data_IF_177784336807
#
_entry.id   IF_177784336807
#
_cell.length_a   1.000
_cell.length_b   1.000
_cell.length_c   1.000
_cell.angle_alpha   90.00
_cell.angle_beta   90.00
_cell.angle_gamma   90.00
#
_symmetry.space_group_name_H-M   'P 1'
#
loop_
_entity.id
_entity.type
_entity.pdbx_description
1 polymer ?
#
# COMPACT_ATOMS: atom_id res chain seq x y z
N UNK A 1 6.75 6.36 6.83
CA UNK A 1 7.02 4.86 6.82
C UNK A 1 8.19 4.16 7.41
N UNK A 2 8.63 3.25 8.62
CA UNK A 2 9.75 2.98 8.96
C UNK A 2 10.85 2.31 8.14
N UNK A 3 11.96 2.82 8.05
CA UNK A 3 13.13 3.11 7.39
C UNK A 3 13.83 1.76 7.51
N UNK A 4 12.92 0.59 7.89
CA UNK A 4 13.36 -1.25 7.77
C UNK A 4 12.91 -1.97 7.86
N UNK A 5 11.48 -1.90 6.85
CA UNK A 5 10.71 -2.58 6.22
C UNK A 5 11.45 -3.43 5.30
N UNK A 6 11.18 -5.18 5.27
CA UNK A 6 12.13 -6.03 4.31
C UNK A 6 11.15 -5.94 3.11
N UNK A 7 11.72 -6.28 2.01
CA UNK A 7 11.11 -6.58 0.53
C UNK A 7 9.82 -7.25 0.78
N UNK A 8 9.66 -8.12 1.45
CA UNK A 8 8.71 -9.05 1.61
C UNK A 8 7.59 -7.98 2.54
N UNK A 9 7.68 -7.37 3.24
CA UNK A 9 6.84 -6.53 4.03
C UNK A 9 6.23 -5.17 3.47
N UNK A 10 6.93 -4.90 2.69
CA UNK A 10 6.75 -3.62 1.80
C UNK A 10 5.82 -4.53 0.36
N UNK A 11 6.54 -5.33 0.00
CA UNK A 11 5.33 -6.47 -0.92
C UNK A 11 4.36 -6.52 -0.76
N UNK A 12 4.00 -6.65 0.48
CA UNK A 12 2.67 -7.44 1.40
C UNK A 12 1.71 -6.12 1.27
N UNK A 13 2.25 -4.93 1.95
CA UNK A 13 2.05 -3.93 1.91
C UNK A 13 0.68 -3.55 0.76
N UNK A 14 2.00 -3.64 -0.61
CA UNK A 14 1.37 -2.59 -1.46
C UNK A 14 0.27 -4.19 -2.39
N UNK A 15 0.16 -5.05 -2.08
CA UNK A 15 -0.49 -6.04 -2.66
C UNK A 15 -1.99 -5.70 -1.81
N UNK A 16 -2.10 -5.85 -0.34
CA UNK A 16 -2.48 -5.79 0.30
C UNK A 16 -3.73 -4.81 -0.11
N UNK A 17 -2.79 -3.50 -0.41
CA UNK A 17 -3.61 -2.21 -1.00
C UNK A 17 -3.99 -1.87 -2.25
N UNK A 18 -3.36 -2.66 -2.81
CA UNK A 18 -3.91 -2.76 -4.40
C UNK A 18 -5.61 -3.34 -4.35
N UNK A 19 -5.75 -4.92 -3.22
CA UNK A 19 -6.89 -5.35 -3.56
C UNK A 19 -7.52 -4.92 -2.96
N UNK A 20 -7.54 -3.43 -2.16
CA UNK A 20 -8.50 -2.60 -1.33
C UNK A 20 -9.17 -1.58 -2.37
N UNK A 21 -8.32 -1.35 -3.49
CA UNK A 21 -8.39 -0.52 -4.33
C UNK A 21 -9.20 -1.39 -5.46
N UNK A 22 -9.11 -2.42 -5.97
CA UNK A 22 -9.84 -3.26 -6.83
C UNK A 22 -10.90 -3.24 -6.08
N UNK A 23 -11.30 -3.56 -5.23
CA UNK A 23 -12.60 -3.73 -4.40
C UNK A 23 -13.70 -2.19 -4.02
N UNK A 24 -13.23 -1.31 -4.49
CA UNK A 24 -13.32 -0.13 -4.59
C UNK A 24 -13.57 0.57 -3.24
N UNK A 25 -12.04 0.48 -2.35
CA UNK A 25 -12.30 1.10 -1.50
C UNK A 25 -11.45 2.74 -2.27
N UNK A 26 -11.70 3.45 -1.13
CA UNK A 26 -11.17 5.11 -1.73
C UNK A 26 -9.88 5.40 -1.73
N UNK A 27 -9.46 5.62 -2.78
CA UNK A 27 -8.04 6.49 -3.36
C UNK A 27 -7.51 7.98 -2.39
N UNK A 28 -6.72 8.17 -1.33
CA UNK A 28 -6.39 8.78 -0.63
C UNK A 28 -5.16 9.99 -1.36
N UNK A 29 -4.59 9.61 -2.53
CA UNK A 29 -3.61 10.29 -2.65
C UNK A 29 -4.48 10.74 -4.58
N UNK A 30 -3.86 11.71 -5.03
CA UNK A 30 -4.22 12.16 -6.71
C UNK A 30 -3.92 11.45 -7.25
N UNK A 31 -4.43 10.51 -7.39
CA UNK A 31 -3.95 10.19 -9.07
C UNK A 31 -3.75 10.69 -10.17
N UNK A 32 -3.23 10.66 -11.01
CA UNK A 32 -3.39 11.13 -12.54
C UNK A 32 -4.44 9.97 -13.33
N UNK A 33 -5.28 10.42 -14.07
CA UNK A 33 -6.10 9.75 -14.88
C UNK A 33 -5.80 8.92 -16.07
N UNK A 34 -4.42 8.94 -15.89
CA UNK A 34 -4.34 7.81 -17.56
C UNK A 34 -3.56 6.89 -16.10
N UNK A 35 -3.35 6.31 -14.94
CA UNK A 35 -3.07 5.21 -14.30
C UNK A 35 -4.66 4.97 -13.86
N UNK A 36 -4.42 3.71 -13.90
CA UNK A 36 -5.93 2.80 -13.77
C UNK A 36 -5.80 1.63 -12.73
N UNK A 37 -4.45 0.92 -12.97
CA UNK A 37 -4.08 0.04 -12.48
C UNK A 37 -3.75 0.13 -10.87
N UNK A 38 -4.47 -0.67 -10.32
CA UNK A 38 -4.41 -0.57 -8.51
C UNK A 38 -3.08 -0.94 -7.79
N UNK A 39 -2.52 -1.54 -8.61
CA UNK A 39 -0.90 -2.13 -7.79
C UNK A 39 0.04 -0.32 -7.98
N UNK A 40 -0.39 0.02 -9.13
CA UNK A 40 0.60 1.77 -9.30
C UNK A 40 0.02 3.04 -8.76
N UNK A 41 -1.45 2.64 -8.38
CA UNK A 41 -1.96 3.40 -7.03
C UNK A 41 -1.66 3.10 -5.79
N UNK A 42 -1.35 1.79 -5.35
CA UNK A 42 -0.73 1.46 -4.36
C UNK A 42 0.77 2.02 -3.95
N UNK A 43 1.47 1.70 -5.44
CA UNK A 43 2.83 2.63 -4.98
C UNK A 43 2.74 3.84 -4.93
N UNK A 44 1.96 4.81 -5.27
CA UNK A 44 1.83 5.87 -5.46
C UNK A 44 1.50 6.59 -3.69
N UNK A 45 0.35 5.74 -2.96
CA UNK A 45 0.09 5.85 -1.79
C UNK A 45 0.94 5.49 -0.68
N UNK A 46 2.11 4.35 -1.20
CA UNK A 46 3.30 3.81 -0.81
C UNK A 46 4.05 5.02 -0.10
N UNK A 47 4.17 5.99 -1.71
CA UNK A 47 5.54 6.57 -1.84
C UNK A 47 4.98 7.76 -1.73
N UNK A 48 3.80 8.27 -1.24
CA UNK A 48 3.42 9.32 -0.40
C UNK A 48 3.28 8.99 1.18
N UNK A 49 3.48 8.12 1.67
CA UNK A 49 3.47 7.41 3.28
C UNK A 49 1.90 7.82 3.32
N UNK A 50 0.80 7.65 2.63
CA UNK A 50 -0.53 7.67 3.47
C UNK A 50 -1.64 6.37 3.29
N UNK A 51 -0.85 4.92 3.08
CA UNK A 51 -1.23 3.71 3.05
C UNK A 51 -2.13 3.40 4.80
N UNK A 52 -3.29 3.55 4.51
CA UNK A 52 -4.00 3.24 5.80
C UNK A 52 -3.72 1.82 6.41
N UNK A 53 -3.08 1.12 6.20
CA UNK A 53 -2.69 -0.47 6.82
C UNK A 53 -1.16 -0.22 7.19
N UNK A 54 -1.00 -1.54 8.15
CA UNK A 54 0.21 -1.44 8.78
C UNK A 54 0.45 -2.72 9.21
N UNK A 55 1.74 -3.42 8.86
CA UNK A 55 1.92 -4.52 9.46
C UNK A 55 2.33 -4.81 11.09
N UNK A 56 1.46 -5.97 11.51
CA UNK A 56 1.98 -5.82 12.95
C UNK A 56 2.65 -7.23 12.97
N UNK A 57 4.26 -7.26 13.23
CA UNK A 57 4.99 -8.04 13.40
C UNK A 57 4.42 -8.90 14.75
N UNK A 58 4.00 -10.37 14.31
CA UNK A 58 4.40 -11.62 15.78
C UNK A 58 5.10 -11.38 16.26
N UNK A 59 5.82 -11.12 17.81
CA UNK A 59 6.36 -11.71 18.46
C UNK A 59 6.42 -13.27 18.71
N UNK A 60 7.07 -13.93 18.72
CA UNK A 60 7.61 -15.03 19.14
C UNK A 60 7.62 -15.08 20.54
N UNK A 61 6.14 -15.71 21.35
CA UNK A 61 6.75 -15.94 22.98
C UNK A 61 7.37 -16.71 23.13
#
# INVERSE_FOLDING_TARGET
>A
MLENQSRYEKTRLISARALQIAQGSPILVSVPKNIIDPIEIAKLEWEADVIPIDIRLKKRD
#
